data_IF_419817917816
#
_entry.id   IF_419817917816
#
_cell.length_a   1.000
_cell.length_b   1.000
_cell.length_c   1.000
_cell.angle_alpha   90.00
_cell.angle_beta   90.00
_cell.angle_gamma   90.00
#
_symmetry.space_group_name_H-M   'P 1'
#
loop_
_entity.id
_entity.type
_entity.pdbx_description
1 polymer ?
#
# COMPACT_ATOMS: atom_id res chain seq x y z
N UNK A 1 21.15 22.69 -1.30
CA UNK A 1 21.14 22.77 0.71
C UNK A 1 19.57 22.64 1.19
N UNK A 2 18.52 23.31 -0.21
CA UNK A 2 17.23 23.28 0.07
C UNK A 2 16.32 21.77 -0.08
N UNK A 3 17.10 20.90 -1.26
CA UNK A 3 17.11 20.21 -1.89
C UNK A 3 17.09 18.94 -1.00
N UNK A 4 18.46 18.92 -0.48
CA UNK A 4 18.52 17.64 0.47
C UNK A 4 17.27 17.55 1.64
N UNK A 5 17.11 18.52 2.19
CA UNK A 5 16.09 18.72 3.27
C UNK A 5 15.20 18.70 2.87
N UNK A 6 14.53 19.02 1.74
CA UNK A 6 12.97 18.35 1.24
C UNK A 6 13.14 16.99 0.78
N UNK A 7 14.06 16.95 0.45
CA UNK A 7 13.97 15.02 0.26
C UNK A 7 13.99 14.18 1.56
N UNK A 8 14.89 14.68 2.95
CA UNK A 8 14.76 14.59 3.93
C UNK A 8 13.45 14.56 4.72
N UNK A 9 12.58 15.92 4.49
CA UNK A 9 11.53 15.74 5.07
C UNK A 9 9.97 14.97 4.24
N UNK A 10 10.68 14.43 3.05
CA UNK A 10 10.08 13.90 2.42
C UNK A 10 9.95 12.29 2.41
N UNK A 11 11.05 11.81 2.73
CA UNK A 11 11.40 10.75 3.64
C UNK A 11 11.01 10.53 4.51
N UNK A 12 10.27 11.31 5.13
CA UNK A 12 10.01 11.48 6.95
C UNK A 12 8.43 11.67 6.72
N UNK A 13 8.13 12.23 5.80
CA UNK A 13 6.14 12.23 5.71
C UNK A 13 5.75 10.77 5.30
N UNK A 14 6.38 10.44 4.08
CA UNK A 14 6.17 9.28 2.95
C UNK A 14 7.53 8.14 3.29
N UNK A 15 8.03 7.78 4.55
CA UNK A 15 8.80 6.88 4.30
C UNK A 15 8.69 5.22 2.92
N UNK A 16 7.72 5.47 2.72
CA UNK A 16 7.64 4.08 1.64
C UNK A 16 7.17 4.66 0.37
N UNK A 17 7.48 5.88 -0.06
CA UNK A 17 7.20 6.65 -1.16
C UNK A 17 5.79 5.94 -1.48
N UNK A 18 4.52 5.88 -0.98
CA UNK A 18 3.07 5.24 -1.04
C UNK A 18 2.79 6.82 -1.26
N UNK A 19 2.76 7.67 -1.10
CA UNK A 19 2.13 8.82 -1.97
C UNK A 19 2.83 9.20 -2.43
N UNK A 20 3.77 9.30 -2.86
CA UNK A 20 4.39 9.60 -4.41
C UNK A 20 3.93 9.04 -5.76
N UNK A 21 3.58 7.64 -5.33
CA UNK A 21 3.33 7.01 -6.08
C UNK A 21 1.95 6.57 -6.34
N UNK A 22 0.98 6.82 -5.18
CA UNK A 22 -0.19 7.74 -5.90
C UNK A 22 -0.64 8.65 -6.16
N UNK A 23 0.52 9.49 -6.18
CA UNK A 23 0.36 11.14 -6.82
C UNK A 23 0.16 10.45 -8.36
N UNK A 24 1.49 9.79 -8.69
CA UNK A 24 1.48 9.74 -10.31
C UNK A 24 0.48 8.87 -10.93
N UNK A 25 0.25 8.28 -10.01
CA UNK A 25 -1.20 7.46 -10.74
C UNK A 25 -2.21 7.89 -10.65
N UNK A 26 -2.63 9.00 -9.69
CA UNK A 26 -3.68 10.17 -9.95
C UNK A 26 -3.50 10.85 -10.85
N UNK A 27 -2.25 11.25 -11.10
CA UNK A 27 -2.32 12.67 -12.27
C UNK A 27 -2.36 12.04 -13.70
N UNK A 28 -1.92 10.71 -13.55
CA UNK A 28 -2.27 9.65 -15.35
C UNK A 28 -3.21 9.43 -15.08
N UNK A 29 -4.43 8.83 -14.11
CA UNK A 29 -5.87 8.69 -14.25
C UNK A 29 -6.46 9.80 -15.23
N UNK A 30 -6.31 11.44 -13.56
CA UNK A 30 -6.98 12.42 -14.06
C UNK A 30 -6.33 13.43 -15.63
N UNK A 31 -5.46 12.60 -15.99
CA UNK A 31 -5.14 13.34 -17.57
C UNK A 31 -6.10 12.58 -18.63
N UNK A 32 -6.27 11.15 -18.64
CA UNK A 32 -6.58 10.09 -19.75
C UNK A 32 -8.26 10.72 -18.88
N UNK A 33 -8.26 10.69 -17.74
CA UNK A 33 -10.15 11.51 -17.82
C UNK A 33 -10.20 12.66 -18.51
N UNK A 34 -9.71 13.68 -18.25
CA UNK A 34 -9.89 14.94 -19.16
C UNK A 34 -10.41 15.14 -20.56
N UNK A 35 -9.23 14.07 -21.41
CA UNK A 35 -8.96 13.52 -22.60
C UNK A 35 -11.06 13.27 -22.35
N UNK A 36 -11.13 12.19 -21.95
CA UNK A 36 -12.71 11.04 -21.66
C UNK A 36 -13.58 11.91 -21.87
N UNK A 37 -13.57 12.55 -20.63
CA UNK A 37 -14.49 14.31 -20.85
C UNK A 37 -14.52 15.02 -22.05
N UNK A 38 -13.08 15.53 -22.39
CA UNK A 38 -13.66 16.04 -23.90
C UNK A 38 -14.11 15.86 -24.95
N UNK A 39 -14.09 14.20 -25.05
CA UNK A 39 -14.25 13.45 -26.18
C UNK A 39 -15.58 13.17 -26.58
N UNK A 40 -16.57 12.42 -24.93
CA UNK A 40 -17.33 12.23 -24.82
C UNK A 40 -18.07 12.84 -24.56
N UNK A 41 -18.17 14.27 -24.04
CA UNK A 41 -19.15 14.61 -22.82
C UNK A 41 -20.19 14.76 -22.43
N UNK A 42 -19.80 13.59 -21.28
CA UNK A 42 -20.91 12.90 -20.34
C UNK A 42 -22.08 13.97 -20.36
N UNK A 43 -23.25 13.86 -20.07
CA UNK A 43 -24.56 14.48 -19.48
C UNK A 43 -24.42 14.80 -18.32
N UNK A 44 -23.64 14.11 -17.01
CA UNK A 44 -23.39 14.92 -15.85
C UNK A 44 -22.21 14.84 -15.33
N UNK A 45 -21.46 16.02 -15.29
CA UNK A 45 -20.03 16.54 -14.70
C UNK A 45 -19.53 16.36 -13.23
N UNK A 46 -20.65 16.26 -12.40
CA UNK A 46 -20.61 15.66 -11.17
C UNK A 46 -20.85 14.04 -10.87
N UNK A 47 -21.43 14.04 -11.77
CA UNK A 47 -21.39 12.02 -11.86
C UNK A 47 -19.91 11.63 -12.51
N UNK A 48 -19.38 12.34 -13.07
CA UNK A 48 -18.36 11.88 -13.94
C UNK A 48 -17.73 11.83 -13.04
N UNK A 49 -16.97 13.36 -12.36
CA UNK A 49 -15.96 13.47 -11.62
C UNK A 49 -15.57 12.60 -9.96
N UNK A 50 -17.33 12.62 -9.35
CA UNK A 50 -17.58 12.20 -8.08
C UNK A 50 -16.57 11.21 -7.07
N UNK A 51 -16.95 10.45 -8.53
CA UNK A 51 -15.86 8.74 -8.09
C UNK A 51 -14.60 8.72 -7.95
N UNK A 52 -13.67 9.75 -8.11
CA UNK A 52 -12.74 9.57 -8.07
C UNK A 52 -11.61 9.82 -6.53
N UNK A 53 -12.87 11.04 -6.05
CA UNK A 53 -13.02 10.74 -4.49
C UNK A 53 -12.59 9.47 -3.81
N UNK A 54 -13.19 8.42 -4.48
CA UNK A 54 -13.02 7.22 -3.99
C UNK A 54 -12.08 6.31 -4.24
N UNK A 55 -11.59 6.34 -5.75
CA UNK A 55 -10.45 5.82 -5.96
C UNK A 55 -9.53 5.68 -5.56
N UNK A 56 -9.14 7.38 -4.62
CA UNK A 56 -7.76 7.18 -4.05
C UNK A 56 -7.42 6.07 -2.99
N UNK A 57 -8.97 5.29 -2.47
CA UNK A 57 -8.76 4.21 -1.11
C UNK A 57 -8.21 2.88 -1.99
N UNK A 58 -8.29 3.05 -3.63
CA UNK A 58 -7.85 1.79 -4.48
C UNK A 58 -6.09 1.46 -4.17
N UNK A 59 -5.81 2.83 -3.19
CA UNK A 59 -4.12 2.70 -2.80
C UNK A 59 -3.90 2.39 -1.41
N UNK A 60 -4.95 1.98 -0.61
CA UNK A 60 -4.26 1.96 0.79
C UNK A 60 -3.81 0.22 1.38
N UNK A 61 -3.39 0.81 2.10
CA UNK A 61 -1.91 -0.01 2.45
C UNK A 61 -2.83 -1.93 3.14
N UNK A 62 -4.34 -1.38 3.71
CA UNK A 62 -4.98 -2.51 3.89
C UNK A 62 -5.21 -3.80 2.82
N UNK A 63 -5.34 -3.39 1.33
CA UNK A 63 -5.86 -4.04 0.59
C UNK A 63 -4.57 -4.99 -0.19
N UNK A 64 -4.36 -6.04 0.18
CA UNK A 64 -3.22 -6.86 -0.17
C UNK A 64 -3.13 -7.45 -1.34
N UNK A 65 -4.18 -7.54 -2.09
CA UNK A 65 -4.15 -7.96 -3.03
C UNK A 65 -4.95 -7.13 -4.67
N UNK A 66 -4.64 -7.66 -5.42
CA UNK A 66 -5.07 -7.21 -7.15
C UNK A 66 -6.47 -7.29 -6.19
N UNK A 67 -7.45 -8.00 -6.58
CA UNK A 67 -7.75 -8.77 -6.79
C UNK A 67 -9.15 -8.07 -5.71
N UNK A 68 -8.40 -8.14 -4.59
CA UNK A 68 -9.38 -7.15 -3.72
C UNK A 68 -9.61 -6.03 -3.96
N UNK A 69 -8.65 -5.24 -4.63
CA UNK A 69 -8.81 -3.51 -5.41
C UNK A 69 -9.28 -3.57 -6.06
N UNK A 70 -9.81 -4.35 -6.74
CA UNK A 70 -10.63 -4.49 -8.32
C UNK A 70 -11.98 -4.56 -7.56
N UNK A 71 -12.26 -5.64 -6.54
CA UNK A 71 -13.47 -5.82 -5.93
C UNK A 71 -14.07 -4.62 -5.36
N UNK A 72 -13.12 -4.15 -4.90
CA UNK A 72 -13.24 -2.83 -3.90
C UNK A 72 -13.83 -1.52 -4.97
N UNK A 73 -13.57 -1.72 -6.45
CA UNK A 73 -13.76 -0.54 -7.09
C UNK A 73 -14.93 -0.59 -7.68
N UNK A 74 -15.50 -2.56 -8.05
CA UNK A 74 -16.63 -2.54 -8.53
C UNK A 74 -17.64 -1.85 -7.84
N UNK A 75 -17.54 -2.45 -6.53
CA UNK A 75 -18.45 -2.01 -5.24
C UNK A 75 -18.49 -0.78 -5.21
N UNK A 76 -17.34 0.22 -5.23
CA UNK A 76 -17.23 1.42 -5.24
C UNK A 76 -18.55 1.99 -6.45
N UNK A 77 -18.04 1.41 -7.60
CA UNK A 77 -19.01 1.77 -9.14
C UNK A 77 -20.44 1.41 -8.45
N UNK A 78 -20.66 0.34 -8.43
CA UNK A 78 -22.20 -0.15 -8.12
C UNK A 78 -22.63 0.88 -6.70
N UNK A 79 -22.26 0.79 -5.72
CA UNK A 79 -22.46 1.64 -4.86
C UNK A 79 -23.02 3.39 -5.02
N UNK A 80 -22.00 4.06 -5.52
CA UNK A 80 -22.06 5.34 -5.99
C UNK A 80 -23.29 5.58 -7.33
N UNK A 81 -23.48 4.71 -8.11
CA UNK A 81 -24.62 4.58 -8.85
C UNK A 81 -26.16 4.58 -8.15
N UNK A 82 -26.33 3.44 -7.19
CA UNK A 82 -27.10 2.89 -6.55
C UNK A 82 -27.61 4.54 -5.55
N UNK A 83 -26.99 4.88 -4.68
CA UNK A 83 -26.82 5.78 -4.45
C UNK A 83 -27.17 7.12 -4.79
N UNK A 84 -26.34 7.90 -5.71
CA UNK A 84 -26.52 8.79 -6.77
C UNK A 84 -28.57 8.74 -7.18
N UNK A 85 -28.63 7.97 -7.88
CA UNK A 85 -30.02 7.92 -8.54
C UNK A 85 -30.82 7.71 -7.25
N UNK A 86 -30.61 6.69 -6.48
CA UNK A 86 -32.08 6.86 -5.45
C UNK A 86 -32.10 7.75 -4.50
N UNK A 87 -30.91 8.80 -4.43
CA UNK A 87 -30.79 9.80 -3.50
C UNK A 87 -31.59 10.93 -4.76
N UNK A 88 -31.32 11.35 -6.19
CA UNK A 88 -32.05 12.02 -6.75
C UNK A 88 -33.13 11.73 -7.22
N UNK A 89 -33.76 10.49 -7.38
CA UNK A 89 -35.36 10.14 -7.36
C UNK A 89 -35.91 10.54 -6.27
N UNK A 90 -35.91 10.59 -5.11
CA UNK A 90 -36.10 10.12 -3.51
C UNK A 90 -36.20 11.63 -3.37
N UNK A 91 -35.08 12.49 -3.62
CA UNK A 91 -34.75 14.07 -2.70
C UNK A 91 -36.22 14.50 -2.91
N UNK A 92 -37.06 15.20 -4.03
CA UNK A 92 -38.42 15.95 -3.76
C UNK A 92 -38.85 15.55 -2.75
N UNK A 93 -39.18 14.47 -2.42
CA UNK A 93 -40.06 13.93 -1.00
C UNK A 93 -39.40 14.51 -0.07
N UNK A 94 -38.62 15.36 0.79
CA UNK A 94 -37.80 15.86 1.96
C UNK A 94 -38.29 15.02 3.15
N UNK A 95 -39.39 14.28 3.16
CA UNK A 95 -39.76 14.12 4.41
C UNK A 95 -39.48 12.20 4.44
N UNK A 96 -40.03 12.49 3.38
CA UNK A 96 -38.95 10.06 2.76
C UNK A 96 -37.78 10.45 2.67
N UNK A 97 -37.55 11.26 2.10
CA UNK A 97 -36.01 11.05 2.29
C UNK A 97 -34.73 11.16 3.05
N UNK A 98 -35.32 12.05 4.32
CA UNK A 98 -34.58 11.25 5.41
C UNK A 98 -34.59 10.53 5.90
N UNK A 99 -35.82 9.88 6.14
CA UNK A 99 -35.96 8.38 6.36
C UNK A 99 -34.85 7.41 5.51
N UNK A 100 -35.29 7.79 3.95
CA UNK A 100 -34.97 7.09 3.15
C UNK A 100 -33.00 6.78 3.18
N UNK A 101 -32.72 8.04 3.54
CA UNK A 101 -30.78 8.28 3.83
C UNK A 101 -30.55 8.24 5.01
N UNK A 102 -31.74 7.56 6.50
CA UNK A 102 -30.86 6.60 7.33
C UNK A 102 -31.03 5.18 6.88
N UNK A 103 -31.82 5.04 6.23
CA UNK A 103 -32.06 3.38 5.54
C UNK A 103 -31.03 2.77 4.53
N UNK A 104 -30.28 3.62 3.82
CA UNK A 104 -29.44 3.94 2.73
C UNK A 104 -28.25 4.01 3.57
N UNK A 105 -27.74 4.70 4.89
CA UNK A 105 -26.68 4.39 5.26
C UNK A 105 -26.78 3.67 6.50
N UNK A 106 -28.01 3.00 7.07
CA UNK A 106 -27.38 1.54 7.68
C UNK A 106 -27.17 0.34 6.91
N UNK A 107 -27.77 -0.01 5.63
CA UNK A 107 -27.66 -0.63 4.61
C UNK A 107 -26.09 -0.78 4.26
N UNK A 108 -25.73 0.21 3.94
CA UNK A 108 -24.00 0.51 3.22
C UNK A 108 -23.11 0.38 4.14
N UNK A 109 -23.87 0.85 5.81
CA UNK A 109 -22.72 0.31 6.51
C UNK A 109 -22.53 -0.63 7.41
N UNK A 110 -23.85 -1.55 6.95
CA UNK A 110 -23.72 -2.92 7.37
C UNK A 110 -23.00 -3.92 6.07
N UNK A 111 -22.58 -3.11 5.09
CA UNK A 111 -22.29 -4.23 3.91
C UNK A 111 -20.80 -3.43 3.65
N UNK A 112 -20.30 -2.14 4.25
CA UNK A 112 -18.73 -2.16 4.34
C UNK A 112 -18.16 -2.83 5.46
N UNK A 113 -19.11 -2.92 6.55
CA UNK A 113 -18.30 -3.45 7.74
C UNK A 113 -18.12 -4.32 7.48
N UNK A 114 -19.37 -5.81 6.52
CA UNK A 114 -18.96 -7.06 6.15
C UNK A 114 -18.15 -7.20 5.69
N UNK A 115 -17.68 -6.58 3.62
CA UNK A 115 -16.77 -6.81 2.66
C UNK A 115 -15.52 -6.35 3.49
N UNK A 116 -15.13 -4.76 3.82
CA UNK A 116 -14.57 -3.66 4.16
C UNK A 116 -14.03 -3.27 5.54
N UNK A 117 -14.05 -4.52 6.53
CA UNK A 117 -14.04 -3.27 7.59
C UNK A 117 -13.25 -2.52 7.91
N UNK A 118 -12.03 -2.61 7.25
CA UNK A 118 -10.89 -1.96 7.66
C UNK A 118 -11.00 -0.61 7.34
N UNK A 119 -11.64 -0.50 6.34
CA UNK A 119 -12.23 0.54 5.13
C UNK A 119 -13.87 1.54 5.94
N UNK A 120 -14.04 1.32 7.01
CA UNK A 120 -15.01 2.11 7.88
C UNK A 120 -15.44 3.27 7.57
N UNK A 121 -14.25 3.89 7.23
CA UNK A 121 -14.76 5.69 6.32
C UNK A 121 -15.08 5.25 5.03
N UNK A 122 -15.43 4.45 4.35
CA UNK A 122 -15.90 4.54 3.17
C UNK A 122 -17.35 4.50 2.93
N UNK A 123 -18.10 4.65 4.08
CA UNK A 123 -19.37 4.42 4.37
C UNK A 123 -20.09 5.89 4.26
N UNK A 124 -19.06 7.06 4.91
CA UNK A 124 -19.70 8.06 4.94
C UNK A 124 -19.13 8.98 3.40
N UNK A 125 -17.83 8.45 2.49
CA UNK A 125 -17.89 8.79 1.48
C UNK A 125 -18.28 8.65 0.55
N UNK A 126 -18.92 7.46 0.64
CA UNK A 126 -20.06 7.16 -0.47
C UNK A 126 -21.08 8.17 -0.29
N UNK A 127 -21.72 7.59 0.47
CA UNK A 127 -23.06 8.84 1.20
C UNK A 127 -22.78 10.06 0.55
N UNK A 128 -21.13 11.20 0.87
CA UNK A 128 -21.28 12.11 0.34
C UNK A 128 -21.40 12.33 -1.01
N UNK A 129 -20.43 11.33 -1.83
CA UNK A 129 -20.35 11.52 -3.07
C UNK A 129 -22.16 11.45 -3.97
N UNK A 130 -22.97 10.66 -3.40
CA UNK A 130 -24.45 10.54 -3.61
C UNK A 130 -24.65 11.78 -3.64
N UNK A 131 -24.45 12.75 -2.54
CA UNK A 131 -24.92 13.61 -2.24
C UNK A 131 -24.53 15.16 -2.83
N UNK A 132 -23.84 14.70 -3.54
CA UNK A 132 -23.55 15.77 -4.77
C UNK A 132 -23.69 15.89 -6.07
N UNK A 133 -25.04 14.72 -5.97
CA UNK A 133 -26.20 15.05 -7.39
C UNK A 133 -27.08 15.18 -7.24
N UNK A 134 -27.59 15.88 -6.10
CA UNK A 134 -28.67 16.43 -5.50
C UNK A 134 -28.85 18.13 -5.74
N UNK A 135 -28.03 18.88 -6.28
CA UNK A 135 -27.87 19.71 -6.65
C UNK A 135 -28.44 19.93 -7.97
N UNK A 136 -28.55 18.85 -8.93
CA UNK A 136 -29.30 19.06 -10.28
C UNK A 136 -30.48 18.83 -10.95
N UNK A 137 -31.19 20.00 -11.75
CA UNK A 137 -32.20 20.79 -11.75
C UNK A 137 -32.63 19.68 -13.12
N UNK A 138 -33.40 19.67 -13.87
CA UNK A 138 -34.51 19.24 -13.46
C UNK A 138 -34.66 17.65 -12.06
N UNK A 139 -35.44 17.95 -11.07
CA UNK A 139 -35.53 17.07 -10.28
C UNK A 139 -36.27 15.79 -10.36
N UNK A 140 -35.81 14.60 -9.89
CA UNK A 140 -36.43 13.17 -10.93
C UNK A 140 -36.85 12.40 -12.08
N UNK A 141 -36.22 13.56 -12.97
CA UNK A 141 -35.96 13.24 -14.40
C UNK A 141 -35.35 12.05 -14.71
N UNK A 142 -36.12 10.87 -15.28
CA UNK A 142 -35.09 9.45 -15.66
C UNK A 142 -34.02 9.87 -16.86
N UNK A 143 -34.22 10.52 -17.57
CA UNK A 143 -33.49 10.68 -18.54
C UNK A 143 -31.96 11.38 -17.86
N UNK A 144 -32.11 12.06 -16.91
CA UNK A 144 -30.88 12.67 -15.86
C UNK A 144 -30.20 11.68 -15.08
N UNK A 145 -31.14 10.47 -14.15
CA UNK A 145 -30.42 9.24 -14.12
C UNK A 145 -29.75 8.06 -14.82
N UNK A 146 -30.38 8.39 -15.99
CA UNK A 146 -29.42 7.67 -16.73
C UNK A 146 -28.59 7.98 -17.11
N UNK A 147 -28.37 9.32 -17.16
CA UNK A 147 -27.00 10.17 -17.63
C UNK A 147 -26.21 10.18 -16.35
N UNK A 148 -26.44 9.99 -15.14
CA UNK A 148 -25.54 9.56 -14.10
C UNK A 148 -25.04 7.99 -14.04
N UNK A 149 -26.14 7.40 -14.51
CA UNK A 149 -25.91 6.05 -14.72
C UNK A 149 -24.46 5.93 -15.22
N UNK A 150 -24.41 6.69 -16.95
CA UNK A 150 -23.77 6.16 -18.13
C UNK A 150 -22.56 7.29 -17.86
N UNK A 151 -22.48 8.18 -17.25
CA UNK A 151 -20.97 9.02 -16.97
C UNK A 151 -20.30 8.62 -15.42
N UNK A 152 -20.90 7.79 -14.65
CA UNK A 152 -20.33 7.14 -13.45
C UNK A 152 -19.70 5.73 -13.97
N UNK A 153 -20.19 4.73 -15.13
CA UNK A 153 -19.87 3.74 -15.66
C UNK A 153 -18.75 4.27 -16.47
N UNK A 154 -18.68 5.00 -17.50
CA UNK A 154 -17.58 5.76 -18.54
C UNK A 154 -16.74 6.11 -17.38
N UNK A 155 -16.69 6.84 -16.42
CA UNK A 155 -15.21 7.43 -15.66
C UNK A 155 -14.82 6.33 -14.85
N UNK A 156 -15.73 5.06 -14.17
CA UNK A 156 -15.11 4.49 -13.42
C UNK A 156 -14.63 3.05 -14.77
N UNK A 157 -14.96 3.07 -15.68
CA UNK A 157 -14.29 1.95 -16.68
C UNK A 157 -13.00 3.00 -17.27
N UNK A 158 -12.98 4.06 -17.51
CA UNK A 158 -11.70 4.32 -18.14
C UNK A 158 -10.28 4.77 -16.66
N UNK A 159 -11.14 5.16 -15.05
CA UNK A 159 -9.95 4.74 -14.22
C UNK A 159 -9.47 3.22 -14.23
N UNK A 160 -10.35 2.40 -13.95
CA UNK A 160 -10.12 0.52 -14.09
C UNK A 160 -9.01 0.16 -15.47
N UNK A 161 -9.11 0.62 -16.41
CA UNK A 161 -8.00 0.88 -17.95
C UNK A 161 -6.78 1.67 -17.18
N UNK A 162 -6.79 2.98 -16.74
CA UNK A 162 -5.91 3.49 -16.22
C UNK A 162 -5.00 2.94 -15.39
N UNK A 163 -5.41 2.58 -14.04
CA UNK A 163 -5.09 1.69 -13.46
C UNK A 163 -4.23 0.52 -13.40
N UNK A 164 -5.31 -0.39 -14.64
CA UNK A 164 -4.04 -1.62 -15.18
C UNK A 164 -2.98 -1.53 -15.96
N UNK A 165 -3.13 -0.47 -16.66
CA UNK A 165 -1.99 0.50 -17.43
C UNK A 165 -0.87 0.62 -16.98
N UNK A 166 -1.48 1.20 -15.70
CA UNK A 166 0.06 1.76 -15.38
C UNK A 166 0.95 0.92 -14.57
N UNK A 167 2.22 1.36 -14.37
CA UNK A 167 3.62 -0.02 -14.27
C UNK A 167 3.30 -0.05 -12.37
N UNK A 168 3.79 -1.28 -12.52
CA UNK A 168 3.75 -1.87 -11.25
C UNK A 168 5.14 -1.42 -10.78
N UNK A 169 4.97 -0.08 -9.77
CA UNK A 169 5.93 0.45 -8.67
C UNK A 169 6.04 0.14 -7.45
N UNK A 170 5.16 -0.85 -7.09
CA UNK A 170 5.59 -1.91 -5.25
C UNK A 170 6.55 -1.98 -5.08
N UNK A 171 7.20 -2.60 -5.73
CA UNK A 171 8.86 -3.34 -5.88
C UNK A 171 9.58 -1.77 -4.89
N UNK A 172 9.04 -0.58 -5.16
CA UNK A 172 10.13 0.15 -4.38
C UNK A 172 9.43 0.57 -3.00
N UNK A 173 8.25 0.61 -3.12
CA UNK A 173 7.29 0.75 -1.44
C UNK A 173 7.94 -0.93 -0.53
N UNK A 174 7.71 -2.16 -1.43
CA UNK A 174 8.47 -3.44 -0.44
C UNK A 174 9.98 -2.98 -0.10
N UNK A 175 10.83 -2.46 -1.25
CA UNK A 175 12.03 -2.33 -1.06
C UNK A 175 12.62 -1.09 0.51
N UNK A 176 11.98 -0.10 0.48
CA UNK A 176 12.25 0.71 1.63
C UNK A 176 11.41 0.41 2.90
N UNK A 177 9.78 -0.17 2.49
CA UNK A 177 9.67 -1.18 3.90
C UNK A 177 10.66 -2.06 4.42
N UNK A 178 11.60 -2.91 3.93
CA UNK A 178 12.49 -3.82 4.20
C UNK A 178 13.54 -2.94 4.55
N UNK A 179 14.02 -2.03 4.03
CA UNK A 179 15.34 -1.20 5.04
C UNK A 179 14.45 -0.30 6.16
N UNK A 180 14.02 -0.11 6.09
CA UNK A 180 13.49 0.56 7.39
C UNK A 180 13.29 -0.79 8.16
N UNK A 181 12.57 -2.08 8.15
CA UNK A 181 12.78 -3.13 8.75
C UNK A 181 14.09 -3.84 9.39
N UNK A 182 15.32 -3.93 8.40
CA UNK A 182 16.41 -4.29 8.79
C UNK A 182 16.89 -3.07 9.79
N UNK A 183 16.77 -1.46 9.24
CA UNK A 183 17.37 -0.64 10.28
C UNK A 183 17.14 -0.73 11.93
N UNK A 184 15.74 -1.21 12.46
CA UNK A 184 15.37 -1.14 13.20
C UNK A 184 15.81 -2.92 14.04
N UNK A 185 15.97 -3.90 13.11
CA UNK A 185 16.77 -4.92 13.44
C UNK A 185 18.07 -4.53 13.81
N UNK A 186 18.34 -3.56 12.96
CA UNK A 186 20.07 -3.32 13.45
C UNK A 186 20.13 -2.67 15.01
N UNK A 187 19.25 -2.23 15.36
CA UNK A 187 18.98 -0.92 16.37
C UNK A 187 18.75 -1.88 17.64
N UNK A 188 18.03 -3.32 17.44
CA UNK A 188 17.44 -4.31 18.35
C UNK A 188 18.87 -4.94 18.54
N UNK A 189 19.90 -5.86 17.07
CA UNK A 189 20.95 -6.18 17.90
C UNK A 189 22.14 -5.49 18.74
N UNK A 190 21.95 -3.97 18.88
CA UNK A 190 22.44 -2.61 19.33
C UNK A 190 22.36 -3.10 20.72
N UNK A 191 21.11 -2.87 21.02
CA UNK A 191 19.96 -2.63 22.10
C UNK A 191 20.00 -4.17 22.96
N UNK A 192 20.40 -5.01 22.38
CA UNK A 192 20.47 -6.47 22.71
C UNK A 192 22.25 -6.88 23.29
N UNK A 193 23.00 -6.29 22.84
CA UNK A 193 24.39 -6.11 22.79
C UNK A 193 24.71 -5.29 23.98
N UNK A 194 23.48 -3.89 24.20
CA UNK A 194 23.74 -3.08 25.05
C UNK A 194 23.83 -3.31 26.51
N UNK A 195 22.35 -4.34 26.38
CA UNK A 195 21.72 -4.84 27.64
C UNK A 195 20.59 -3.80 27.68
N UNK A 196 19.91 -3.19 26.59
CA UNK A 196 19.10 -1.79 26.65
C UNK A 196 18.34 -2.36 26.54
N UNK A 197 16.93 -2.66 27.64
CA UNK A 197 15.74 -2.68 27.56
C UNK A 197 14.86 -1.54 26.68
N UNK A 198 15.09 -1.19 25.59
CA UNK A 198 14.48 -0.39 25.17
C UNK A 198 14.63 -0.71 23.36
N UNK A 199 13.73 -1.93 23.06
CA UNK A 199 13.62 -2.54 21.75
C UNK A 199 12.14 -1.62 21.52
N UNK A 200 12.49 -1.13 19.94
CA UNK A 200 11.35 -0.77 18.85
C UNK A 200 9.88 -1.58 18.32
N UNK A 201 9.97 -2.65 18.92
CA UNK A 201 9.00 -3.08 19.30
C UNK A 201 7.72 -3.60 17.98
N UNK A 202 7.02 -2.39 18.50
CA UNK A 202 6.03 -1.95 17.46
C UNK A 202 6.07 -1.52 16.47
N UNK A 203 7.37 -0.01 16.40
CA UNK A 203 7.91 -0.12 14.69
C UNK A 203 8.75 -1.04 13.96
N UNK A 204 9.15 -2.08 14.78
CA UNK A 204 9.32 -3.50 13.72
C UNK A 204 8.41 -4.29 12.80
N UNK A 205 7.53 -4.09 14.03
CA UNK A 205 6.17 -5.42 13.50
C UNK A 205 5.79 -4.05 12.56
N UNK A 206 5.58 -2.90 12.42
CA UNK A 206 4.51 -2.16 11.12
C UNK A 206 5.46 -2.38 10.13
N UNK A 207 7.18 -1.99 9.94
CA UNK A 207 7.61 -1.98 9.04
C UNK A 207 7.45 -3.57 8.32
N UNK A 208 7.32 -4.64 9.32
CA UNK A 208 7.41 -5.74 8.65
C UNK A 208 6.20 -6.24 8.21
N UNK A 209 5.03 -5.39 8.50
CA UNK A 209 3.61 -5.87 8.05
C UNK A 209 3.32 -5.05 6.87
N UNK A 210 4.35 -4.29 6.42
CA UNK A 210 3.98 -3.70 5.47
C UNK A 210 4.92 -4.16 3.95
N UNK A 211 6.00 -4.64 4.53
CA UNK A 211 6.62 -6.05 3.48
C UNK A 211 5.92 -7.06 3.40
N UNK A 212 5.19 -7.69 4.17
CA UNK A 212 4.16 -8.78 4.16
C UNK A 212 3.20 -8.80 2.68
N UNK A 213 2.28 -7.21 3.27
CA UNK A 213 1.41 -6.47 2.49
C UNK A 213 1.83 -6.23 0.84
N UNK A 214 3.05 -5.53 0.69
CA UNK A 214 3.05 -5.35 -0.50
C UNK A 214 3.91 -6.52 -1.30
N UNK A 215 4.17 -7.37 -0.81
CA UNK A 215 4.93 -9.06 -1.70
C UNK A 215 4.03 -8.88 -2.04
N UNK A 216 2.98 -9.24 -1.93
CA UNK A 216 1.25 -9.93 -2.57
C UNK A 216 1.26 -9.02 -3.50
N UNK A 217 1.58 -7.79 -3.83
CA UNK A 217 1.03 -6.66 -5.21
C UNK A 217 2.40 -7.09 -6.12
N UNK A 218 3.28 -7.68 -5.90
CA UNK A 218 4.92 -7.52 -6.78
C UNK A 218 4.61 -7.92 -8.04
N UNK A 219 5.08 -7.81 -9.09
CA UNK A 219 5.21 -8.84 -10.07
C UNK A 219 6.01 -10.46 -10.02
N UNK A 220 5.35 -10.98 -10.70
CA UNK A 220 5.52 -12.85 -10.17
C UNK A 220 7.24 -12.70 -10.77
N UNK A 221 7.82 -11.82 -11.77
CA UNK A 221 9.21 -12.35 -11.40
C UNK A 221 10.00 -12.06 -10.18
N UNK A 222 9.44 -11.03 -9.38
CA UNK A 222 10.25 -10.81 -8.04
C UNK A 222 9.47 -11.68 -6.93
N UNK A 223 8.48 -11.94 -6.85
CA UNK A 223 7.84 -12.90 -5.77
C UNK A 223 8.40 -13.73 -4.46
N UNK A 224 9.45 -14.49 -5.57
CA UNK A 224 10.42 -15.51 -5.19
C UNK A 224 11.23 -15.02 -4.35
N UNK A 225 12.62 -13.99 -4.92
CA UNK A 225 13.63 -13.42 -4.82
C UNK A 225 13.25 -13.02 -3.66
N UNK A 226 12.36 -12.01 -3.40
CA UNK A 226 11.47 -10.56 -1.85
C UNK A 226 11.22 -11.78 -1.27
N UNK A 227 10.21 -12.86 -1.33
CA UNK A 227 9.94 -14.06 -0.26
C UNK A 227 10.91 -14.38 0.76
N UNK A 228 12.53 -15.13 -0.44
CA UNK A 228 13.26 -15.36 0.34
C UNK A 228 14.04 -14.56 1.44
N UNK A 229 14.30 -13.22 0.80
CA UNK A 229 15.29 -11.99 1.38
C UNK A 229 14.28 -12.04 3.08
N UNK A 230 12.95 -11.87 2.44
CA UNK A 230 12.02 -11.64 3.60
C UNK A 230 12.26 -12.48 4.64
N UNK A 231 12.20 -13.80 4.48
CA UNK A 231 11.96 -15.09 5.41
C UNK A 231 13.41 -15.18 6.07
N UNK A 232 14.69 -15.21 5.08
CA UNK A 232 15.97 -15.00 5.93
C UNK A 232 15.93 -14.44 6.69
N UNK A 233 15.70 -12.69 6.75
CA UNK A 233 15.88 -11.46 7.70
C UNK A 233 14.93 -11.51 8.35
N UNK A 234 13.81 -12.60 8.85
CA UNK A 234 13.15 -12.79 10.06
C UNK A 234 13.54 -13.74 10.86
N UNK A 235 14.43 -14.48 10.02
CA UNK A 235 14.54 -16.26 10.62
C UNK A 235 16.28 -15.46 11.48
N UNK A 236 16.90 -14.18 10.88
CA UNK A 236 17.99 -13.96 11.72
C UNK A 236 17.34 -12.58 13.35
N UNK A 237 16.14 -12.13 13.14
CA UNK A 237 15.61 -11.52 13.95
C UNK A 237 15.12 -12.40 14.49
N UNK A 238 14.26 -13.90 14.38
CA UNK A 238 13.47 -14.64 15.02
C UNK A 238 14.68 -15.43 16.32
N UNK A 239 16.05 -15.35 15.60
CA UNK A 239 17.28 -15.77 16.22
C UNK A 239 17.82 -14.75 16.94
N UNK A 240 17.55 -13.75 17.16
CA UNK A 240 18.07 -12.47 17.74
C UNK A 240 17.38 -12.26 19.40
N UNK A 241 16.11 -13.14 18.98
CA UNK A 241 15.24 -12.82 20.30
C UNK A 241 15.45 -14.23 21.24
N UNK A 242 15.92 -14.97 20.62
CA UNK A 242 16.63 -16.51 21.24
C UNK A 242 17.37 -16.10 21.85
N UNK A 243 18.89 -15.30 21.61
CA UNK A 243 19.63 -15.03 22.42
C UNK A 243 20.01 -15.07 23.86
N UNK A 244 18.87 -15.04 23.97
CA UNK A 244 19.05 -15.39 25.89
C UNK A 244 19.23 -16.56 26.22
N UNK A 245 19.01 -17.68 25.31
CA UNK A 245 19.75 -19.00 25.74
C UNK A 245 20.66 -19.33 25.10
N UNK A 246 21.63 -18.74 24.48
CA UNK A 246 23.05 -19.19 24.25
C UNK A 246 24.33 -17.74 24.71
N UNK A 247 25.26 -18.48 24.37
CA UNK A 247 26.13 -17.67 25.15
C UNK A 247 26.56 -16.33 24.16
N UNK A 248 26.40 -15.90 24.85
CA UNK A 248 26.31 -14.14 23.79
C UNK A 248 27.59 -13.59 23.49
N UNK A 249 28.07 -13.91 22.04
CA UNK A 249 29.56 -13.99 21.50
C UNK A 249 28.77 -12.33 20.40
N UNK A 250 29.53 -11.30 20.89
CA UNK A 250 29.41 -9.63 21.27
C UNK A 250 29.91 -9.52 19.32
N UNK A 251 31.11 -10.14 19.33
CA UNK A 251 32.02 -10.21 17.89
C UNK A 251 31.18 -10.76 16.76
N UNK A 252 30.17 -11.50 16.98
CA UNK A 252 29.21 -12.60 15.95
C UNK A 252 28.49 -11.46 15.43
N UNK A 253 27.82 -10.70 16.36
CA UNK A 253 26.59 -10.02 16.11
C UNK A 253 26.33 -8.82 15.92
N UNK A 254 28.20 -8.17 16.43
CA UNK A 254 28.47 -6.91 15.36
C UNK A 254 28.50 -7.26 13.59
N UNK A 255 29.25 -8.16 13.30
CA UNK A 255 29.41 -8.71 12.12
C UNK A 255 27.62 -8.80 11.61
N UNK A 256 27.53 -9.46 12.04
CA UNK A 256 25.72 -9.53 11.15
C UNK A 256 25.04 -8.18 11.54
N UNK A 257 25.27 -7.34 12.46
CA UNK A 257 24.78 -5.57 11.67
C UNK A 257 25.17 -4.97 11.09
N UNK A 258 26.59 -5.14 10.76
CA UNK A 258 27.58 -4.32 9.70
C UNK A 258 27.32 -4.98 8.50
N UNK A 259 27.27 -6.55 8.01
CA UNK A 259 26.28 -7.18 6.93
C UNK A 259 25.05 -6.42 6.72
N UNK A 260 24.10 -6.56 7.37
CA UNK A 260 22.67 -5.82 7.55
C UNK A 260 22.90 -4.30 7.18
N UNK A 261 23.59 -4.03 7.99
CA UNK A 261 23.99 -2.51 7.31
C UNK A 261 24.14 -1.81 5.91
N UNK A 262 25.30 -2.78 5.26
CA UNK A 262 25.62 -3.07 3.83
C UNK A 262 24.68 -3.58 2.85
N UNK A 263 23.88 -4.35 3.51
CA UNK A 263 22.77 -4.80 2.57
C UNK A 263 21.53 -3.54 2.37
N UNK A 264 21.39 -2.86 4.10
CA UNK A 264 20.43 -1.70 3.45
C UNK A 264 20.80 -0.78 3.13
N UNK A 265 22.29 -0.42 2.77
CA UNK A 265 22.91 0.52 1.99
C UNK A 265 22.67 0.49 0.31
N UNK A 266 22.93 -0.63 0.16
CA UNK A 266 23.16 -1.06 -0.82
C UNK A 266 21.80 -1.64 -1.86
N UNK A 267 20.49 -1.82 -1.15
CA UNK A 267 19.06 -1.63 -0.88
C UNK A 267 18.43 -0.35 -1.56
N UNK A 268 19.32 0.78 -1.02
CA UNK A 268 18.82 2.44 -1.66
C UNK A 268 19.00 2.83 -3.16
N UNK A 269 20.18 1.64 -3.52
CA UNK A 269 21.00 1.93 -5.12
C UNK A 269 20.33 1.30 -6.01
N UNK A 270 19.68 -0.06 -5.10
CA UNK A 270 19.49 -1.66 -5.97
C UNK A 270 21.30 -1.52 -6.57
N UNK A 271 22.07 -1.83 -5.78
CA UNK A 271 23.26 -2.34 -6.07
C UNK A 271 23.08 -3.81 -5.81
N UNK A 272 23.72 -4.83 -6.68
CA UNK A 272 24.25 -5.94 -5.93
C UNK A 272 25.11 -5.92 -4.72
N UNK A 273 25.36 -6.82 -3.07
CA UNK A 273 26.03 -7.20 -2.44
C UNK A 273 26.92 -7.57 -2.73
N UNK A 274 28.20 -7.51 -2.28
CA UNK A 274 29.39 -8.99 -2.05
C UNK A 274 28.79 -10.18 -1.13
N UNK A 275 30.21 -10.73 -1.38
CA UNK A 275 29.61 -12.00 -0.27
C UNK A 275 29.40 -11.08 1.45
N UNK A 276 28.75 -11.79 2.81
CA UNK A 276 28.28 -11.11 3.35
C UNK A 276 29.96 -11.52 4.21
N UNK A 277 30.72 -10.36 5.07
CA UNK A 277 32.38 -10.71 5.75
C UNK A 277 31.99 -10.52 7.61
N UNK A 278 31.37 -11.74 7.59
CA UNK A 278 31.55 -12.24 9.45
C UNK A 278 33.16 -12.38 9.71
N UNK A 279 33.49 -11.38 10.88
CA UNK A 279 34.69 -11.34 11.56
C UNK A 279 35.56 -12.56 12.04
N UNK A 280 34.37 -12.77 12.66
CA UNK A 280 34.37 -14.66 13.07
C UNK A 280 33.34 -15.86 12.48
N UNK A 281 34.18 -16.77 12.58
CA UNK A 281 33.97 -18.45 12.28
C UNK A 281 32.66 -18.48 12.89
N UNK A 282 31.48 -18.74 12.53
CA UNK A 282 30.35 -19.35 13.55
C UNK A 282 30.78 -20.49 14.31
N UNK A 283 30.23 -20.59 15.28
CA UNK A 283 30.99 -21.77 16.60
C UNK A 283 29.39 -23.02 16.70
N UNK A 284 28.06 -21.70 16.76
CA UNK A 284 27.03 -22.28 17.93
C UNK A 284 26.29 -22.78 16.37
N UNK A 285 25.15 -23.66 16.35
CA UNK A 285 24.10 -24.30 15.38
C UNK A 285 23.52 -23.06 15.47
N UNK A 286 22.98 -21.92 16.13
CA UNK A 286 22.44 -20.59 15.82
C UNK A 286 23.00 -20.00 15.26
N UNK A 287 24.26 -19.50 15.53
CA UNK A 287 25.21 -18.61 14.54
C UNK A 287 25.92 -19.46 13.23
N UNK A 288 25.61 -20.36 12.41
CA UNK A 288 25.52 -21.18 11.75
C UNK A 288 24.44 -20.53 10.67
N UNK A 289 22.80 -21.35 11.72
CA UNK A 289 21.75 -21.26 11.03
C UNK A 289 21.72 -19.27 10.25
N UNK A 290 22.07 -18.56 11.03
CA UNK A 290 22.15 -17.30 10.90
C UNK A 290 22.88 -16.60 9.74
N UNK A 291 24.58 -16.93 9.77
CA UNK A 291 25.63 -16.62 9.06
C UNK A 291 24.92 -17.36 7.05
N UNK A 292 24.34 -18.84 7.17
CA UNK A 292 23.22 -18.97 6.41
C UNK A 292 22.42 -18.54 5.89
N UNK A 293 21.32 -17.93 7.04
CA UNK A 293 20.14 -16.75 6.28
C UNK A 293 21.04 -15.35 6.07
N UNK A 294 21.62 -14.99 6.09
CA UNK A 294 22.26 -13.68 5.92
C UNK A 294 23.11 -14.10 4.43
N UNK A 295 23.55 -14.97 4.18
CA UNK A 295 24.32 -15.38 2.43
C UNK A 295 23.32 -15.86 1.86
N UNK A 296 21.99 -16.14 2.12
CA UNK A 296 21.00 -16.40 1.26
C UNK A 296 20.22 -14.97 1.35
N UNK A 297 20.01 -14.05 2.30
CA UNK A 297 19.26 -12.63 1.92
C UNK A 297 20.17 -12.08 1.01
N UNK A 298 21.14 -12.00 0.61
CA UNK A 298 22.56 -11.18 -0.07
C UNK A 298 22.55 -12.22 -1.21
N UNK A 299 22.45 -13.45 -1.76
CA UNK A 299 22.39 -13.94 -2.98
C UNK A 299 21.22 -14.07 -3.76
N UNK A 300 19.93 -14.13 -2.84
CA UNK A 300 18.52 -13.44 -3.45
C UNK A 300 18.83 -11.70 -3.57
N UNK A 301 18.99 -11.16 -2.52
CA UNK A 301 19.14 -9.53 -3.27
C UNK A 301 19.34 -9.03 -4.54
N UNK A 302 21.23 -9.92 -4.71
CA UNK A 302 21.60 -9.75 -5.87
C UNK A 302 21.30 -10.24 -6.92
N UNK A 303 20.16 -11.36 -7.05
CA UNK A 303 19.35 -11.71 -7.98
C UNK A 303 18.84 -11.47 -8.19
N UNK A 304 17.52 -10.39 -6.99
CA UNK A 304 16.66 -9.44 -7.42
C UNK A 304 17.09 -8.02 -8.48
N UNK A 305 18.14 -7.56 -7.95
CA UNK A 305 18.87 -6.67 -8.64
C UNK A 305 18.83 -7.34 -9.82
N UNK A 306 19.56 -8.17 -10.01
CA UNK A 306 20.12 -8.53 -11.71
C UNK A 306 18.48 -8.29 -12.45
N UNK A 307 17.36 -8.86 -11.84
CA UNK A 307 16.37 -9.06 -12.26
C UNK A 307 15.32 -8.15 -12.69
N UNK A 308 15.95 -7.01 -11.74
CA UNK A 308 15.30 -5.55 -12.36
C UNK A 308 15.86 -4.82 -13.27
N UNK A 309 17.23 -5.08 -13.68
CA UNK A 309 18.31 -4.56 -15.14
C UNK A 309 17.46 -5.12 -16.37
N UNK A 310 16.90 -6.36 -16.27
CA UNK A 310 16.40 -6.94 -17.17
C UNK A 310 14.70 -6.77 -17.40
#
# INVERSE_FOLDING_TARGET
MSISKFKQWLDEVDPYALQRITLYKCLFVATVEVYVYWLFQPVSFLAFFSPFFLVALYESPVLSTFKEKEHLLIFITAAVILISVSYYLVYPFRGVFFFFSLFVLGVTYFYVLKYFYALKNLTMLLIATGAVVLSTEPPANLEIAYGFISSTVLSMTFALISLRIFPNMYLIVWNRALQKFIQYLEEDIDSAINQNNKSPIGEEILHLGMVRNYRRLLPKKYIMQTYRIGVNIRNIQHALDNLYYETKNEVFWYGVKNDLFSLRHNMRTYTPCGAPSLPIEPQTKLQHHISRCLQQAFIHWNKLCFLRQN
#
